data_IF_740589247857
#
_entry.id   IF_740589247857
#
_cell.length_a   1.000
_cell.length_b   1.000
_cell.length_c   1.000
_cell.angle_alpha   90.00
_cell.angle_beta   90.00
_cell.angle_gamma   90.00
#
_symmetry.space_group_name_H-M   'P 1'
#
loop_
_entity.id
_entity.type
_entity.pdbx_description
1 polymer ?
#
# COMPACT_ATOMS: atom_id res chain seq x y z
N UNK A 1 30.52 12.77 0.14
CA UNK A 1 29.73 11.97 1.50
C UNK A 1 28.48 12.87 1.43
N UNK A 2 27.05 12.31 1.89
CA UNK A 2 26.40 12.83 1.89
C UNK A 2 25.61 12.94 3.53
N UNK A 3 25.17 13.67 4.16
CA UNK A 3 24.75 13.77 5.98
C UNK A 3 23.33 13.86 5.95
N UNK A 4 22.77 13.30 6.32
CA UNK A 4 21.22 13.12 6.68
C UNK A 4 20.86 12.73 8.43
N UNK A 5 19.92 13.55 9.10
CA UNK A 5 19.43 12.44 10.27
C UNK A 5 18.52 11.05 10.22
N UNK A 6 18.07 10.88 8.53
CA UNK A 6 16.82 9.60 8.88
C UNK A 6 17.22 9.72 7.48
N UNK A 7 18.06 8.45 6.75
CA UNK A 7 18.44 8.07 5.43
C UNK A 7 17.04 6.83 5.21
N UNK A 8 16.41 6.85 3.94
CA UNK A 8 15.45 5.54 3.67
C UNK A 8 15.79 5.07 2.43
N UNK A 9 16.06 4.07 2.72
CA UNK A 9 16.54 3.08 1.35
C UNK A 9 15.12 2.55 0.45
N UNK A 10 14.78 3.05 -0.30
CA UNK A 10 13.51 2.12 -1.16
C UNK A 10 12.33 3.05 -1.51
N UNK A 11 11.74 3.88 -2.79
CA UNK A 11 10.91 4.75 -2.45
C UNK A 11 9.69 4.36 -3.10
N UNK A 12 9.39 3.29 -2.77
CA UNK A 12 8.30 2.37 -2.77
C UNK A 12 6.82 3.99 -1.87
N UNK A 13 5.97 3.16 -1.77
CA UNK A 13 5.15 3.80 -1.00
C UNK A 13 5.16 3.84 0.22
N UNK A 14 5.75 2.60 0.68
CA UNK A 14 5.77 2.86 2.42
C UNK A 14 7.06 3.98 2.22
N UNK A 15 8.21 4.07 1.45
CA UNK A 15 9.10 5.28 1.95
C UNK A 15 8.98 6.02 1.61
N UNK A 16 8.57 6.79 0.59
CA UNK A 16 7.53 7.90 0.50
C UNK A 16 6.93 8.48 1.36
N UNK A 17 5.74 7.72 2.13
CA UNK A 17 5.13 7.99 3.15
C UNK A 17 5.87 8.34 4.23
N UNK A 18 7.12 7.89 4.51
CA UNK A 18 7.69 7.77 6.16
C UNK A 18 8.77 8.87 5.52
N UNK A 19 9.37 9.39 4.38
CA UNK A 19 9.72 10.07 3.71
C UNK A 19 8.93 11.66 4.03
N UNK A 20 7.84 11.90 3.74
CA UNK A 20 6.61 12.67 3.51
C UNK A 20 6.49 13.16 5.52
N UNK A 21 5.74 11.74 6.25
CA UNK A 21 5.94 12.13 7.60
C UNK A 21 6.88 12.73 8.66
N UNK A 22 8.09 12.03 7.99
CA UNK A 22 9.37 12.60 8.82
C UNK A 22 9.73 14.02 8.32
N UNK A 23 9.65 14.33 7.13
CA UNK A 23 9.80 16.03 6.91
C UNK A 23 8.79 16.72 7.44
N UNK A 24 7.50 16.37 7.34
CA UNK A 24 6.55 17.06 7.83
C UNK A 24 6.73 17.40 9.09
N UNK A 25 7.18 16.68 10.42
CA UNK A 25 7.78 16.66 11.30
C UNK A 25 8.93 17.11 11.62
N UNK A 26 9.65 17.77 10.76
CA UNK A 26 10.67 19.08 10.54
C UNK A 26 12.51 17.89 10.79
N UNK A 27 11.99 16.79 10.76
CA UNK A 27 13.78 15.91 10.19
C UNK A 27 14.34 16.06 9.24
N UNK A 28 15.60 16.04 9.15
CA UNK A 28 16.43 16.08 7.69
C UNK A 28 15.85 14.66 7.37
N UNK A 29 15.64 14.51 6.10
CA UNK A 29 15.70 13.20 5.59
C UNK A 29 16.17 13.30 3.94
N UNK A 30 16.58 12.12 4.16
CA UNK A 30 16.99 11.55 2.56
C UNK A 30 16.61 10.09 2.30
N UNK A 31 15.79 10.58 1.30
CA UNK A 31 15.51 8.75 0.50
C UNK A 31 16.14 8.78 -1.06
N UNK A 32 16.71 7.34 -0.86
CA UNK A 32 17.22 6.93 -2.14
C UNK A 32 16.76 5.16 -2.75
N UNK A 33 16.63 5.78 -3.76
CA UNK A 33 15.92 4.06 -4.45
C UNK A 33 16.92 3.91 -6.07
N UNK A 34 17.21 2.43 -5.99
CA UNK A 34 18.11 1.51 -6.98
C UNK A 34 17.75 2.37 -8.37
N UNK A 35 15.69 3.03 -8.62
CA UNK A 35 15.50 3.39 -10.09
C UNK A 35 14.46 4.57 -9.90
N UNK A 36 13.66 4.52 -10.49
CA UNK A 36 12.52 5.75 -10.15
C UNK A 36 11.37 5.37 -9.16
N UNK A 37 11.21 6.09 -8.28
CA UNK A 37 9.86 5.71 -6.94
C UNK A 37 8.94 5.23 -7.72
N UNK A 38 8.31 4.66 -6.84
CA UNK A 38 7.21 3.52 -6.58
C UNK A 38 7.46 3.04 -8.28
N UNK A 39 8.76 2.23 -8.88
CA UNK A 39 8.72 1.48 -10.26
C UNK A 39 8.27 -0.05 -10.23
N UNK A 40 8.23 -0.38 -8.81
CA UNK A 40 8.07 -1.80 -8.81
C UNK A 40 6.47 -1.98 -8.39
N UNK A 41 6.38 -2.88 -7.29
CA UNK A 41 4.92 -3.20 -6.46
C UNK A 41 3.97 -2.22 -6.28
N UNK A 42 4.73 -0.83 -5.92
CA UNK A 42 3.55 0.35 -5.25
C UNK A 42 3.31 1.01 -6.73
N UNK A 43 3.74 1.02 -8.09
CA UNK A 43 3.03 1.78 -9.22
C UNK A 43 2.46 0.65 -9.99
N UNK A 44 2.82 -0.57 -9.52
CA UNK A 44 2.00 -1.84 -10.31
C UNK A 44 1.28 -2.57 -9.51
N UNK A 45 0.29 -1.87 -8.76
CA UNK A 45 -0.63 -2.56 -7.96
C UNK A 45 -2.49 -2.09 -8.48
N UNK A 46 -3.61 -3.10 -7.92
CA UNK A 46 -4.44 -2.40 -8.04
C UNK A 46 -4.97 -0.94 -7.66
N UNK A 47 -4.58 -0.78 -6.71
CA UNK A 47 -4.75 0.44 -6.21
C UNK A 47 -5.98 0.10 -4.97
N UNK A 48 -6.33 -1.00 -4.96
CA UNK A 48 -7.92 -1.05 -3.53
C UNK A 48 -7.29 -1.04 -2.23
N UNK A 49 -8.04 -0.17 -1.64
CA UNK A 49 -7.86 -0.39 -0.04
C UNK A 49 -8.84 -1.16 0.95
N UNK A 50 -8.58 -2.28 0.57
CA UNK A 50 -9.80 -3.38 1.14
C UNK A 50 -9.58 -3.20 2.73
N UNK A 51 -10.30 -3.27 3.82
CA UNK A 51 -10.03 -3.43 5.10
C UNK A 51 -10.71 -4.96 5.60
N UNK A 52 -11.76 -5.54 4.38
CA UNK A 52 -12.70 -6.54 4.73
C UNK A 52 -11.78 -7.66 4.91
N UNK A 53 -10.65 -7.97 3.80
CA UNK A 53 -10.16 -9.07 3.80
C UNK A 53 -9.34 -9.11 4.78
N UNK A 54 -8.63 -8.09 5.63
CA UNK A 54 -7.39 -8.09 6.23
C UNK A 54 -7.29 -8.89 7.56
N UNK A 55 -6.20 -9.97 7.54
CA UNK A 55 -6.27 -10.09 8.96
C UNK A 55 -6.51 -10.11 9.63
N UNK A 56 -6.90 -10.70 10.92
CA UNK A 56 -7.18 -9.88 12.32
C UNK A 56 -6.44 -9.09 13.44
N UNK A 57 -5.01 -9.76 12.74
CA UNK A 57 -3.82 -8.87 13.61
C UNK A 57 -3.33 -7.66 13.06
N UNK A 58 -3.53 -7.79 11.76
CA UNK A 58 -2.95 -6.41 10.63
C UNK A 58 -4.12 -5.17 10.52
N UNK A 59 -5.32 -5.47 11.07
CA UNK A 59 -6.42 -4.48 10.27
C UNK A 59 -6.36 -3.01 11.38
N UNK A 60 -5.91 -3.39 12.40
CA UNK A 60 -5.34 -2.11 13.57
C UNK A 60 -4.51 -1.08 12.19
N UNK A 61 -3.52 -1.69 11.91
CA UNK A 61 -2.56 -1.01 11.16
C UNK A 61 -3.27 -0.51 9.51
N UNK A 62 -4.01 -1.55 9.01
CA UNK A 62 -5.02 -0.80 7.46
C UNK A 62 -6.28 0.21 8.50
N UNK A 63 -6.44 0.55 9.33
CA UNK A 63 -7.26 1.46 9.87
C UNK A 63 -6.63 2.67 10.23
N UNK A 64 -5.36 2.69 10.26
CA UNK A 64 -4.71 4.09 10.70
C UNK A 64 -4.11 4.21 9.38
N UNK A 65 -3.79 3.22 8.22
CA UNK A 65 -3.48 3.36 6.90
C UNK A 65 -4.50 4.63 5.96
N UNK A 66 -5.68 3.84 6.28
CA UNK A 66 -7.04 4.42 5.81
C UNK A 66 -7.42 5.93 5.92
N UNK A 67 -6.86 6.06 7.37
CA UNK A 67 -6.88 7.39 8.01
C UNK A 67 -5.48 8.46 7.49
N UNK A 68 -4.57 7.90 7.19
CA UNK A 68 -3.96 8.48 6.88
C UNK A 68 -3.73 9.23 5.31
N UNK A 69 -4.57 8.22 4.38
CA UNK A 69 -4.95 8.17 3.21
C UNK A 69 -5.92 9.35 2.77
N UNK A 70 -6.82 9.67 4.14
CA UNK A 70 -8.07 10.64 4.13
C UNK A 70 -6.92 12.07 4.06
N UNK A 71 -6.05 11.99 5.56
CA UNK A 71 -5.30 12.88 5.80
C UNK A 71 -4.61 13.74 4.24
N UNK A 72 -3.61 12.54 3.27
CA UNK A 72 -2.79 12.72 2.58
C UNK A 72 -4.08 13.43 1.45
N UNK A 73 -5.13 13.12 1.34
CA UNK A 73 -5.87 13.55 0.43
C UNK A 73 -6.66 14.99 0.59
N UNK A 74 -7.14 15.10 1.81
CA UNK A 74 -8.14 16.23 1.73
C UNK A 74 -7.52 17.28 2.91
N UNK A 75 -6.67 16.64 3.68
CA UNK A 75 -6.08 17.43 4.78
C UNK A 75 -4.99 18.09 3.78
N UNK A 76 -3.93 17.52 3.72
CA UNK A 76 -2.41 18.10 3.06
C UNK A 76 -2.63 18.21 1.47
N UNK A 77 -3.48 17.96 1.29
CA UNK A 77 -3.88 18.51 -0.56
C UNK A 77 -2.92 17.70 -1.36
N UNK A 78 -2.64 16.38 -0.97
CA UNK A 78 -1.44 15.77 -2.17
C UNK A 78 -2.76 14.58 -2.74
N UNK A 79 -2.58 15.08 -4.12
CA UNK A 79 -3.40 14.20 -5.20
C UNK A 79 -2.92 12.78 -4.95
N UNK A 80 -3.64 12.06 -4.12
CA UNK A 80 -3.01 10.84 -4.63
C UNK A 80 -3.91 9.99 -5.54
N UNK A 81 -4.78 10.87 -5.84
CA UNK A 81 -6.34 10.13 -6.74
C UNK A 81 -6.95 8.69 -5.26
N UNK A 82 -7.06 9.03 -4.51
CA UNK A 82 -7.41 8.77 -3.23
C UNK A 82 -9.23 9.29 -3.30
N UNK A 83 -10.03 7.97 -3.19
CA UNK A 83 -11.46 8.08 -3.28
C UNK A 83 -12.44 6.48 -2.12
N UNK A 84 -12.45 7.43 -1.20
CA UNK A 84 -13.21 6.49 -0.25
C UNK A 84 -14.59 6.04 -0.47
N UNK A 85 -14.81 5.29 -1.18
CA UNK A 85 -15.98 5.24 -1.82
C UNK A 85 -16.68 3.85 -1.19
N UNK A 86 -16.45 3.38 0.08
CA UNK A 86 -16.36 1.95 0.32
C UNK A 86 -15.87 0.58 -0.87
N UNK A 87 -16.37 -0.96 0.41
CA UNK A 87 -16.07 -1.56 -0.55
C UNK A 87 -16.83 -2.99 -0.36
N UNK A 88 -17.24 -3.72 -1.29
CA UNK A 88 -17.88 -5.12 -0.78
C UNK A 88 -17.23 -6.35 -0.80
N UNK A 89 -17.23 -7.30 0.21
CA UNK A 89 -16.86 -8.64 0.16
C UNK A 89 -17.69 -9.56 -0.41
N UNK A 90 -18.03 -9.71 -1.25
CA UNK A 90 -19.08 -10.96 -1.92
C UNK A 90 -18.87 -12.06 -1.74
N UNK A 91 -19.96 -13.03 -1.38
CA UNK A 91 -19.69 -14.57 -1.40
C UNK A 91 -20.87 -14.90 -2.66
N UNK A 92 -20.19 -16.01 -3.08
CA UNK A 92 -20.81 -17.13 -4.24
C UNK A 92 -21.62 -17.76 -3.67
N UNK A 93 -20.90 -18.80 -3.06
CA UNK A 93 -21.08 -19.95 -2.24
C UNK A 93 -21.64 -19.83 -0.57
N UNK A 94 -22.70 -21.04 -0.47
CA UNK A 94 -23.38 -20.46 1.07
C UNK A 94 -22.22 -21.50 1.71
N UNK A 95 -21.33 -21.98 1.40
CA UNK A 95 -20.36 -22.83 2.64
C UNK A 95 -19.10 -21.26 2.77
N UNK A 96 -19.33 -20.14 1.84
CA UNK A 96 -18.23 -18.76 2.51
C UNK A 96 -19.24 -17.99 3.18
N UNK A 97 -20.05 -18.08 3.44
CA UNK A 97 -20.66 -17.23 4.40
C UNK A 97 -20.42 -17.43 5.68
N UNK A 98 -19.54 -18.15 6.30
CA UNK A 98 -19.43 -17.54 7.63
C UNK A 98 -18.00 -17.11 7.44
N UNK A 99 -17.36 -16.49 6.25
CA UNK A 99 -15.88 -15.39 5.97
C UNK A 99 -17.03 -14.21 6.44
N UNK A 100 -18.16 -13.83 6.30
CA UNK A 100 -19.03 -12.40 6.20
C UNK A 100 -19.08 -12.69 8.02
N UNK A 101 -19.25 -13.29 8.50
CA UNK A 101 -19.96 -13.42 10.08
C UNK A 101 -18.24 -12.98 11.27
N UNK A 102 -17.13 -13.98 10.04
CA UNK A 102 -15.72 -13.33 10.72
C UNK A 102 -15.35 -12.04 10.59
N UNK A 103 -15.60 -11.16 9.74
CA UNK A 103 -15.41 -10.27 9.08
C UNK A 103 -16.05 -8.98 10.18
N UNK A 104 -17.60 -9.72 10.15
CA UNK A 104 -18.51 -9.17 11.34
C UNK A 104 -17.74 -9.08 12.79
N UNK A 105 -17.50 -10.19 13.14
CA UNK A 105 -16.98 -10.42 14.56
C UNK A 105 -15.88 -9.19 14.88
N UNK A 106 -14.82 -9.10 13.80
CA UNK A 106 -13.74 -8.49 13.65
C UNK A 106 -13.94 -6.15 13.82
N UNK A 107 -14.62 -6.58 12.83
CA UNK A 107 -15.05 -4.97 12.68
C UNK A 107 -15.99 -4.81 13.88
N UNK A 108 -17.07 -5.76 14.79
CA UNK A 108 -17.63 -5.34 15.77
C UNK A 108 -16.85 -5.15 17.04
N UNK A 109 -15.36 -5.58 17.16
CA UNK A 109 -14.84 -5.86 18.10
C UNK A 109 -13.86 -4.62 18.10
N UNK A 110 -13.57 -4.15 16.98
CA UNK A 110 -13.25 -3.03 16.77
C UNK A 110 -13.63 -1.29 16.44
N UNK A 111 -14.86 -1.62 16.59
CA UNK A 111 -15.83 -0.61 16.40
C UNK A 111 -15.93 -0.18 15.32
N UNK A 112 -15.92 -1.07 13.88
CA UNK A 112 -15.68 -0.33 12.96
C UNK A 112 -17.50 -0.84 12.25
N UNK A 113 -17.41 0.20 11.23
CA UNK A 113 -18.58 0.30 10.19
C UNK A 113 -18.66 -0.68 9.56
N UNK A 114 -19.82 -1.84 9.47
CA UNK A 114 -19.96 -2.81 8.68
C UNK A 114 -21.47 -3.30 8.27
N UNK A 115 -21.51 -3.43 7.32
CA UNK A 115 -23.36 -3.61 6.83
C UNK A 115 -23.32 -5.11 6.11
N UNK A 116 -24.38 -5.81 6.59
CA UNK A 116 -24.07 -7.32 6.26
C UNK A 116 -25.66 -6.55 4.95
N UNK A 117 -25.33 -7.43 3.89
CA UNK A 117 -26.44 -6.97 2.98
C UNK A 117 -26.65 -8.51 2.23
N UNK A 118 -28.15 -8.90 1.87
CA UNK A 118 -28.77 -9.41 1.53
C UNK A 118 -29.01 -9.43 -0.35
N UNK A 119 -28.93 -10.42 -1.25
CA UNK A 119 -28.66 -10.62 -2.61
C UNK A 119 -29.08 -8.99 -3.14
N UNK A 120 -30.94 -8.68 -2.85
CA UNK A 120 -31.22 -7.95 -3.30
C UNK A 120 -30.37 -6.33 -3.07
N UNK A 121 -30.36 -6.21 -1.95
CA UNK A 121 -29.42 -4.61 -1.63
C UNK A 121 -28.16 -4.73 -2.35
N UNK A 122 -27.78 -5.99 -2.45
CA UNK A 122 -26.34 -6.14 -3.41
C UNK A 122 -26.72 -5.82 -4.76
N UNK A 123 -27.53 -6.09 -5.04
CA UNK A 123 -28.15 -5.43 -6.68
C UNK A 123 -28.55 -4.70 -6.86
N UNK A 124 -29.14 -4.09 -5.34
CA UNK A 124 -29.49 -1.86 -5.47
C UNK A 124 -28.08 -1.59 -5.02
N UNK A 125 -27.04 -1.73 -5.04
CA UNK A 125 -26.19 -1.08 -4.98
C UNK A 125 -25.22 -0.92 -6.01
N UNK A 126 -25.10 -2.61 -6.77
CA UNK A 126 -24.65 -2.86 -7.73
C UNK A 126 -25.37 -3.11 -8.92
N UNK A 127 -26.25 -2.93 -9.70
CA UNK A 127 -27.38 -3.53 -10.69
C UNK A 127 -26.61 -4.44 -11.84
N UNK A 128 -25.16 -3.88 -11.94
CA UNK A 128 -24.40 -5.10 -13.15
C UNK A 128 -24.25 -6.60 -12.05
N UNK A 129 -23.79 -6.89 -11.17
CA UNK A 129 -23.16 -7.64 -10.35
C UNK A 129 -23.89 -9.12 -11.19
N UNK A 130 -23.18 -10.12 -10.77
CA UNK A 130 -24.06 -11.26 -11.13
C UNK A 130 -24.76 -12.06 -10.44
N UNK A 131 -25.83 -13.19 -10.87
CA UNK A 131 -27.05 -13.40 -9.95
C UNK A 131 -26.50 -14.19 -9.38
N UNK A 132 -25.18 -14.61 -8.98
CA UNK A 132 -24.91 -15.82 -8.57
C UNK A 132 -24.52 -15.46 -6.77
N UNK A 133 -24.39 -13.65 -6.33
CA UNK A 133 -24.23 -13.38 -5.68
C UNK A 133 -24.95 -13.61 -4.72
N UNK A 134 -24.55 -14.66 -3.49
CA UNK A 134 -25.56 -14.74 -2.50
C UNK A 134 -25.77 -13.69 -1.43
N UNK A 135 -24.58 -13.19 -0.41
CA UNK A 135 -24.68 -12.30 0.49
C UNK A 135 -23.32 -11.53 0.11
N UNK A 136 -23.02 -10.49 0.98
CA UNK A 136 -22.05 -9.23 0.96
C UNK A 136 -21.94 -8.69 2.02
N UNK A 137 -20.57 -8.25 2.99
CA UNK A 137 -20.34 -7.18 3.81
C UNK A 137 -20.19 -6.24 2.87
N UNK A 138 -20.68 -5.18 3.56
CA UNK A 138 -19.93 -3.41 3.20
C UNK A 138 -19.40 -3.02 4.28
N UNK A 139 -18.45 -2.18 4.00
CA UNK A 139 -17.53 -1.44 4.26
C UNK A 139 -16.88 -0.17 4.37
N UNK A 140 -17.73 1.21 4.52
CA UNK A 140 -17.88 2.62 4.12
C UNK A 140 -15.97 3.09 3.94
N UNK A 141 -15.44 2.37 4.97
CA UNK A 141 -13.78 2.60 5.04
C UNK A 141 -12.97 1.85 4.39
N UNK A 142 -13.54 1.33 3.24
CA UNK A 142 -12.77 0.61 1.69
C UNK A 142 -12.58 1.90 1.15
N UNK A 143 -11.90 1.48 -0.16
CA UNK A 143 -12.08 2.33 -1.56
C UNK A 143 -11.11 1.85 -1.79
N UNK A 144 -10.41 3.22 -2.87
CA UNK A 144 -9.12 2.92 -4.15
C UNK A 144 -8.19 4.11 -3.60
N UNK A 145 -7.14 3.89 -4.28
CA UNK A 145 -6.17 4.93 -4.83
C UNK A 145 -5.62 4.83 -6.75
N UNK A 146 -4.90 6.13 -6.92
CA UNK A 146 -3.96 5.79 -7.93
C UNK A 146 -3.24 5.25 -8.05
N UNK A 147 -2.42 3.98 -7.95
CA UNK A 147 -1.25 3.51 -7.76
C UNK A 147 0.22 3.80 -8.64
N UNK A 148 -0.03 4.69 -9.57
CA UNK A 148 0.85 5.71 -10.81
C UNK A 148 1.06 6.83 -10.18
N UNK A 149 0.10 7.65 -9.12
CA UNK A 149 0.32 8.83 -8.95
C UNK A 149 0.52 9.08 -7.88
N UNK A 150 0.11 8.20 -7.06
CA UNK A 150 -0.01 8.18 -5.15
C UNK A 150 1.36 8.33 -4.54
N UNK A 151 2.21 7.49 -4.89
CA UNK A 151 3.54 7.42 -4.27
C UNK A 151 4.30 8.68 -4.39
N UNK A 152 4.48 8.69 -6.03
CA UNK A 152 5.20 10.03 -6.42
C UNK A 152 4.81 11.40 -5.98
N UNK A 153 3.32 11.47 -5.69
CA UNK A 153 2.50 12.94 -5.06
C UNK A 153 3.21 12.91 -4.03
N UNK A 154 2.96 12.17 -3.11
CA UNK A 154 3.58 12.12 -1.28
C UNK A 154 5.02 12.23 -1.55
N UNK A 155 5.98 11.77 -2.24
CA UNK A 155 7.66 12.50 -2.64
C UNK A 155 7.66 13.66 -3.06
N UNK A 156 6.54 14.20 -3.56
CA UNK A 156 7.20 15.77 -4.32
C UNK A 156 6.71 16.46 -3.24
N UNK A 157 5.72 15.94 -2.71
CA UNK A 157 5.18 16.76 -1.13
C UNK A 157 6.47 17.04 -0.43
N UNK A 158 7.06 15.56 -0.25
CA UNK A 158 7.87 15.65 0.93
C UNK A 158 8.98 16.23 0.65
N UNK A 159 9.80 16.87 -1.24
CA UNK A 159 10.41 17.31 -1.46
C UNK A 159 10.52 18.88 -1.43
N UNK A 160 9.00 19.11 -1.34
CA UNK A 160 8.48 21.02 -1.04
C UNK A 160 8.83 21.08 0.23
N UNK A 161 8.52 20.09 1.47
CA UNK A 161 8.88 20.23 2.61
C UNK A 161 10.58 20.00 2.81
N UNK A 162 11.63 19.65 2.47
CA UNK A 162 12.57 19.85 2.11
C UNK A 162 13.51 18.27 2.26
N UNK A 163 12.56 17.48 1.72
CA UNK A 163 13.05 16.02 1.89
C UNK A 163 14.61 15.97 0.21
N UNK A 164 15.11 15.66 0.90
CA UNK A 164 16.25 15.11 -0.32
C UNK A 164 15.66 13.51 -0.52
N UNK A 165 15.80 13.38 -2.41
CA UNK A 165 15.57 12.16 -2.90
C UNK A 165 16.29 12.17 -3.76
N UNK A 166 16.83 11.14 -3.93
CA UNK A 166 18.11 10.03 -5.45
C UNK A 166 17.59 9.18 -5.71
N UNK A 167 17.26 9.00 -7.18
CA UNK A 167 16.97 7.87 -8.08
C UNK A 167 18.44 7.06 -8.28
N UNK A 168 18.36 6.20 -8.66
CA UNK A 168 19.43 5.40 -9.52
C UNK A 168 20.56 4.82 -8.65
N UNK A 169 20.32 5.08 -7.41
CA UNK A 169 21.15 4.55 -5.69
C UNK A 169 20.91 3.55 -5.28
N UNK A 170 21.63 2.83 -6.05
CA UNK A 170 21.53 1.18 -5.65
C UNK A 170 22.32 1.04 -4.27
N UNK A 171 21.76 0.93 -3.12
CA UNK A 171 22.63 0.83 -2.03
C UNK A 171 23.17 -1.06 -1.78
N UNK A 172 24.31 -0.74 -1.82
CA UNK A 172 25.30 -2.25 -1.87
C UNK A 172 25.63 -2.65 -0.78
N UNK A 173 26.03 -2.21 0.18
CA UNK A 173 26.65 -2.00 1.55
C UNK A 173 26.05 -1.60 2.78
N UNK A 174 25.93 -1.74 3.92
CA UNK A 174 25.47 -0.67 5.09
C UNK A 174 26.31 -1.26 6.26
N UNK A 175 27.16 -0.16 6.46
CA UNK A 175 27.85 -0.17 7.90
C UNK A 175 27.50 0.36 8.90
N UNK A 176 27.42 -0.25 10.63
CA UNK A 176 27.07 0.19 11.47
C UNK A 176 28.50 0.66 12.44
N UNK A 177 28.33 2.08 12.84
CA UNK A 177 29.35 2.48 13.29
C UNK A 177 29.16 2.89 14.82
N UNK A 178 29.61 2.60 15.72
CA UNK A 178 29.42 3.66 16.83
C UNK A 178 29.01 5.55 16.94
N UNK A 179 30.21 5.58 16.57
CA UNK A 179 30.55 7.37 15.83
C UNK A 179 29.81 7.82 15.14
N UNK A 180 29.62 7.15 14.24
CA UNK A 180 29.21 7.61 12.55
C UNK A 180 27.49 7.29 12.56
N UNK A 181 26.84 6.67 13.27
CA UNK A 181 25.53 6.33 12.89
C UNK A 181 25.70 5.51 11.86
N UNK A 182 24.88 5.06 11.05
CA UNK A 182 25.09 3.97 9.50
C UNK A 182 25.84 4.59 8.44
N UNK A 183 26.43 4.29 7.70
CA UNK A 183 27.12 4.48 6.36
C UNK A 183 26.44 3.33 5.18
N UNK A 184 25.86 4.17 4.88
CA UNK A 184 25.36 3.53 3.45
C UNK A 184 25.81 3.84 1.71
N UNK A 185 26.51 2.77 1.01
CA UNK A 185 27.54 2.94 0.02
C UNK A 185 26.79 2.08 -1.22
N UNK A 186 26.27 3.29 -1.73
CA UNK A 186 26.04 3.29 -3.47
C UNK A 186 27.04 2.49 -3.90
N UNK A 187 26.45 1.85 -4.97
CA UNK A 187 27.08 1.03 -6.37
C UNK A 187 28.06 2.46 -7.18
N UNK A 188 27.55 3.43 -7.30
CA UNK A 188 28.19 4.62 -7.59
C UNK A 188 29.45 5.21 -6.94
N UNK A 189 29.40 4.81 -6.12
CA UNK A 189 30.77 5.17 -4.96
C UNK A 189 30.13 6.84 -4.35
N UNK A 190 28.89 6.93 -4.54
CA UNK A 190 28.04 7.70 -3.16
C UNK A 190 27.82 6.87 -2.17
N UNK A 191 28.25 8.01 -0.95
CA UNK A 191 28.27 7.48 0.62
C UNK A 191 27.39 8.34 1.28
N UNK A 192 25.91 7.94 1.68
CA UNK A 192 25.36 8.39 2.78
C UNK A 192 25.81 8.29 4.29
N UNK A 193 25.74 9.19 4.88
CA UNK A 193 26.10 8.59 6.76
C UNK A 193 24.33 9.54 7.26
N UNK A 194 24.02 8.58 8.09
CA UNK A 194 22.79 8.91 9.03
C UNK A 194 22.90 8.61 10.35
N UNK A 195 22.09 8.90 11.20
CA UNK A 195 21.95 8.63 12.51
C UNK A 195 20.87 7.65 12.51
N UNK A 196 19.98 7.28 11.60
CA UNK A 196 19.10 5.91 11.73
C UNK A 196 18.72 5.75 10.23
N UNK A 197 18.22 4.72 10.21
CA UNK A 197 18.44 4.11 8.53
C UNK A 197 16.59 3.35 8.89
N UNK A 198 15.92 3.63 7.37
CA UNK A 198 14.97 2.69 7.38
C UNK A 198 14.56 2.18 6.03
N UNK A 199 14.74 0.73 6.07
CA UNK A 199 14.99 -0.20 5.07
C UNK A 199 13.29 -0.47 4.66
N UNK A 200 13.07 0.29 3.11
CA UNK A 200 11.76 0.14 2.39
C UNK A 200 12.06 -0.50 0.91
N UNK A 201 13.24 -1.39 1.43
CA UNK A 201 13.24 -1.92 -0.07
C UNK A 201 12.50 -3.12 -0.72
N UNK A 202 10.98 -3.19 -0.10
CA UNK A 202 11.04 -3.83 -0.36
C UNK A 202 10.67 -5.47 -0.61
N UNK A 203 10.93 -6.26 -1.52
CA UNK A 203 11.57 -7.57 -1.64
C UNK A 203 12.84 -7.62 -1.82
N UNK A 204 13.86 -6.51 -1.83
CA UNK A 204 15.21 -6.79 -1.22
C UNK A 204 15.19 -6.52 0.06
N UNK A 205 14.56 -6.11 1.05
CA UNK A 205 15.09 -5.56 1.96
C UNK A 205 15.41 -6.90 3.26
N UNK A 206 15.50 -8.19 3.16
CA UNK A 206 15.37 -9.13 3.70
C UNK A 206 17.80 -8.79 3.58
N UNK A 207 18.00 -8.70 1.90
CA UNK A 207 18.98 -8.75 1.65
C UNK A 207 20.07 -7.53 2.02
N UNK A 208 19.46 -6.28 2.25
CA UNK A 208 20.17 -5.40 3.15
C UNK A 208 19.92 -5.43 4.52
N UNK A 209 19.21 -6.00 5.25
CA UNK A 209 19.10 -6.40 6.73
C UNK A 209 20.00 -6.98 7.19
N UNK A 210 20.09 -8.46 6.15
CA UNK A 210 21.35 -8.99 6.28
C UNK A 210 22.81 -8.86 6.62
N UNK A 211 22.79 -7.59 6.07
CA UNK A 211 23.73 -7.31 6.29
C UNK A 211 24.48 -6.66 7.53
N UNK A 212 23.17 -6.50 8.36
CA UNK A 212 23.11 -5.78 8.87
C UNK A 212 23.32 -6.64 10.78
N UNK A 213 22.86 -7.43 10.35
CA UNK A 213 22.50 -9.01 11.02
C UNK A 213 21.20 -9.11 11.62
N UNK A 214 20.28 -8.44 10.75
CA UNK A 214 18.83 -8.63 11.36
C UNK A 214 18.73 -9.77 10.00
N UNK A 215 17.89 -10.89 10.41
CA UNK A 215 17.33 -11.55 9.76
C UNK A 215 15.57 -11.75 9.69
N UNK A 216 14.84 -11.29 8.31
CA UNK A 216 13.69 -11.71 8.02
C UNK A 216 13.65 -12.43 6.61
N UNK A 217 12.12 -13.49 7.03
CA UNK A 217 11.72 -14.27 6.33
C UNK A 217 10.78 -13.38 5.20
N UNK A 218 10.90 -12.95 3.74
CA UNK A 218 9.77 -12.80 3.08
C UNK A 218 9.82 -13.98 1.45
N UNK A 219 8.45 -14.23 1.57
CA UNK A 219 8.53 -14.85 0.55
C UNK A 219 7.31 -13.96 -0.99
N UNK A 220 8.21 -14.60 -2.24
CA UNK A 220 7.93 -13.62 -3.05
C UNK A 220 6.62 -14.33 -3.60
N UNK A 221 5.76 -13.44 -3.74
CA UNK A 221 4.44 -14.04 -4.09
C UNK A 221 4.34 -12.72 -5.72
N UNK A 222 3.72 -13.56 -6.35
CA UNK A 222 3.40 -13.33 -7.95
C UNK A 222 1.96 -12.67 -8.16
N UNK A 223 1.30 -12.07 -7.94
CA UNK A 223 0.05 -11.57 -8.65
C UNK A 223 -0.03 -10.92 -9.72
N UNK A 224 -1.13 -11.38 -10.81
CA UNK A 224 -1.52 -10.66 -11.38
C UNK A 224 -2.52 -9.58 -12.00
N UNK A 225 -2.59 -8.31 -12.37
CA UNK A 225 -3.35 -7.58 -13.09
C UNK A 225 -3.92 -7.08 -13.90
N UNK A 226 -4.81 -7.54 -14.33
CA UNK A 226 -5.47 -6.92 -15.41
C UNK A 226 -6.29 -5.82 -15.71
N UNK A 227 -5.73 -4.40 -16.56
CA UNK A 227 -6.35 -3.57 -16.74
C UNK A 227 -6.73 -3.49 -17.85
N UNK A 228 -8.61 -3.11 -17.91
CA UNK A 228 -9.44 -2.57 -19.25
C UNK A 228 -8.82 -2.04 -19.88
N UNK A 229 -9.52 -1.05 -21.08
CA UNK A 229 -9.82 -0.20 -21.80
C UNK A 229 -10.45 0.83 -20.95
N UNK A 230 -10.50 1.92 -20.76
CA UNK A 230 -11.42 3.33 -20.34
C UNK A 230 -12.80 2.67 -20.55
N UNK A 231 -14.03 2.17 -19.63
CA UNK A 231 -14.97 1.78 -19.92
C UNK A 231 -15.61 3.70 -19.52
N UNK A 232 -17.37 3.99 -19.72
CA UNK A 232 -17.88 4.49 -18.86
C UNK A 232 -17.80 4.07 -17.20
N UNK A 233 -18.32 5.49 -16.41
CA UNK A 233 -18.69 4.81 -15.36
C UNK A 233 -19.84 4.39 -14.69
N UNK A 234 -19.26 2.92 -13.94
CA UNK A 234 -20.56 2.06 -14.03
C UNK A 234 -20.72 1.66 -12.24
N UNK A 235 -19.55 1.74 -11.48
CA UNK A 235 -19.13 1.56 -10.54
C UNK A 235 -18.39 2.04 -9.58
N UNK A 236 -19.47 2.43 -8.69
CA UNK A 236 -18.70 3.20 -7.44
C UNK A 236 -17.82 2.85 -6.79
N UNK A 237 -18.06 1.32 -5.77
CA UNK A 237 -17.11 0.46 -4.66
C UNK A 237 -16.47 -0.73 -5.43
N UNK A 238 -15.47 -0.31 -4.53
CA UNK A 238 -14.44 -1.54 -4.53
C UNK A 238 -15.48 -3.08 -4.58
N UNK A 239 -14.64 -3.94 -5.29
CA UNK A 239 -15.43 -5.17 -5.29
C UNK A 239 -14.60 -6.64 -4.98
N UNK A 240 -14.62 -7.22 -4.08
CA UNK A 240 -14.15 -8.82 -3.69
C UNK A 240 -14.67 -9.41 -3.84
N UNK A 241 -14.80 -10.39 -4.31
CA UNK A 241 -15.19 -12.41 -4.37
C UNK A 241 -14.45 -13.09 -3.41
N UNK A 242 -15.36 -14.10 -2.96
CA UNK A 242 -14.65 -15.16 -2.16
C UNK A 242 -13.76 -15.94 -2.95
N UNK A 243 -14.25 -16.13 -4.01
CA UNK A 243 -13.72 -17.05 -4.97
C UNK A 243 -13.31 -16.76 -6.32
N UNK A 244 -12.87 -16.30 -6.99
CA UNK A 244 -12.13 -15.90 -8.39
C UNK A 244 -11.26 -16.96 -9.40
N UNK A 245 -12.38 -17.51 -10.60
CA UNK A 245 -11.62 -17.97 -11.35
C UNK A 245 -11.73 -17.71 -12.17
N UNK A 246 -10.85 -16.74 -12.91
CA UNK A 246 -10.18 -16.00 -14.37
C UNK A 246 -10.07 -17.33 -15.47
N UNK A 247 -10.87 -17.61 -15.92
CA UNK A 247 -10.45 -18.26 -17.25
C UNK A 247 -10.23 -17.42 -18.32
N UNK A 248 -8.64 -16.97 -18.55
CA UNK A 248 -8.73 -16.05 -19.96
C UNK A 248 -9.52 -16.98 -21.29
N UNK A 249 -9.92 -16.39 -21.87
CA UNK A 249 -10.14 -17.07 -23.52
C UNK A 249 -8.33 -17.43 -23.99
N UNK A 250 -8.67 -18.62 -23.91
CA UNK A 250 -6.95 -19.78 -24.52
C UNK A 250 -7.82 -18.58 -26.09
N UNK A 251 -7.26 -18.16 -26.43
CA UNK A 251 -6.75 -17.40 -28.43
C UNK A 251 -6.12 -18.72 -28.77
N UNK A 252 -6.79 -19.83 -30.08
CA UNK A 252 -6.49 -20.94 -30.34
C UNK A 252 -5.85 -20.23 -31.58
#
# INVERSE_FOLDING_TARGET
MRKTDYLIIGAGIVGCSAAYLLTKDGKKVTIVDKSYPCNEASGVNAGGMELLQQPPKSLPMHVLAAQLWDMFQNEDGIDCGYHRTGGLYCVLREEDLKMLDEQEERFNKLGLPIERLNKEQVKEKIPYICDNVIAANFSPMSGYSNPLKAGVAILMKAKELGCEFYDHQFIKEIHISKENGYLAYAEDGQVYQAKKILITGGIRSPWLLDQMGVHIELEEKHNMITVTEKAPHFIDYTITVSYTHLTLPTIA
#
